data_IF_867340427819
#
_entry.id   IF_867340427819
#
_cell.length_a   1.000
_cell.length_b   1.000
_cell.length_c   1.000
_cell.angle_alpha   90.00
_cell.angle_beta   90.00
_cell.angle_gamma   90.00
#
_symmetry.space_group_name_H-M   'P 1'
#
loop_
_entity.id
_entity.type
_entity.pdbx_description
1 polymer ?
#
# COMPACT_ATOMS: atom_id res chain seq x y z
N UNK A 1 -7.64 3.73 -10.79
CA UNK A 1 -6.35 3.90 -10.27
C UNK A 1 -6.51 5.21 -9.48
N UNK A 2 -6.06 5.36 -8.11
CA UNK A 2 -6.07 6.37 -7.22
C UNK A 2 -4.97 7.88 -8.05
N UNK A 3 -5.84 8.92 -7.40
CA UNK A 3 -5.27 10.19 -8.18
C UNK A 3 -3.74 10.15 -7.59
N UNK A 4 -3.60 9.88 -6.04
CA UNK A 4 -2.10 10.17 -5.83
C UNK A 4 -1.28 9.13 -6.10
N UNK A 5 -1.39 7.71 -6.85
CA UNK A 5 -0.79 6.94 -7.59
C UNK A 5 -0.35 7.68 -8.52
N UNK A 6 -1.57 8.18 -9.41
CA UNK A 6 -1.23 8.91 -10.84
C UNK A 6 0.03 9.70 -10.82
N UNK A 7 -0.59 10.75 -9.89
CA UNK A 7 0.62 11.88 -9.33
C UNK A 7 1.84 11.36 -9.37
N UNK A 8 2.07 10.75 -8.35
CA UNK A 8 3.45 9.78 -7.63
C UNK A 8 3.98 9.48 -8.99
N UNK A 9 2.89 8.65 -10.49
CA UNK A 9 4.04 8.05 -11.07
C UNK A 9 4.27 9.46 -12.16
N UNK A 10 3.85 10.61 -12.14
CA UNK A 10 4.44 11.47 -12.68
C UNK A 10 3.00 12.05 -14.50
N UNK A 11 1.80 11.64 -13.82
CA UNK A 11 0.85 11.68 -14.55
C UNK A 11 0.42 12.14 -14.40
N UNK A 12 -0.75 13.34 -15.24
CA UNK A 12 -1.93 14.36 -14.47
C UNK A 12 -2.65 13.47 -14.70
N UNK A 13 -4.36 13.77 -14.36
CA UNK A 13 -5.21 12.99 -14.24
C UNK A 13 -5.96 12.67 -15.89
N UNK A 14 -5.90 14.23 -16.22
CA UNK A 14 -6.55 14.20 -17.67
C UNK A 14 -5.78 13.26 -18.95
N UNK A 15 -4.28 13.59 -18.69
CA UNK A 15 -3.60 12.66 -19.69
C UNK A 15 -3.64 11.46 -19.23
N UNK A 16 -3.55 10.78 -17.94
CA UNK A 16 -4.00 9.29 -17.85
C UNK A 16 -4.94 8.55 -18.55
N UNK A 17 -6.10 9.48 -18.29
CA UNK A 17 -7.31 9.42 -19.14
C UNK A 17 -7.56 9.21 -20.75
N UNK A 18 -6.78 10.29 -21.42
CA UNK A 18 -6.26 9.88 -22.89
C UNK A 18 -5.65 8.84 -23.21
N UNK A 19 -4.38 8.18 -22.51
CA UNK A 19 -3.50 7.33 -22.49
C UNK A 19 -4.33 6.15 -21.82
N UNK A 20 -5.76 5.86 -21.66
CA UNK A 20 -6.39 4.41 -21.54
C UNK A 20 -6.25 4.15 -19.96
N UNK A 21 -5.84 5.18 -19.24
CA UNK A 21 -5.37 4.66 -17.24
C UNK A 21 -6.87 5.46 -16.94
N UNK A 22 -7.84 4.02 -16.60
CA UNK A 22 -8.77 5.02 -15.78
C UNK A 22 -8.28 5.22 -14.30
N UNK A 23 -9.03 6.42 -13.86
CA UNK A 23 -8.88 7.40 -13.08
C UNK A 23 -9.94 7.17 -12.37
N UNK A 24 -10.24 7.06 -10.69
CA UNK A 24 -10.97 7.26 -9.63
C UNK A 24 -10.45 7.90 -8.71
N UNK A 25 -11.02 9.37 -8.48
CA UNK A 25 -10.75 10.50 -7.42
C UNK A 25 -11.02 9.99 -6.11
N UNK A 26 -11.89 9.24 -5.63
CA UNK A 26 -12.85 9.22 -4.39
C UNK A 26 -11.79 7.88 -3.64
N UNK A 27 -11.12 6.95 -4.29
CA UNK A 27 -10.35 6.07 -3.63
C UNK A 27 -8.62 6.62 -3.42
N UNK A 28 -8.72 6.07 -1.96
CA UNK A 28 -7.82 6.37 -1.02
C UNK A 28 -7.14 5.45 -0.87
N UNK A 29 -5.42 5.03 -0.53
CA UNK A 29 -4.73 3.96 -0.16
C UNK A 29 -4.22 4.34 1.28
N UNK A 30 -4.39 3.38 1.91
CA UNK A 30 -3.91 2.99 3.30
C UNK A 30 -2.51 2.61 3.75
N UNK A 31 -1.90 1.90 2.88
CA UNK A 31 -1.15 0.91 2.54
C UNK A 31 0.50 1.37 1.46
N UNK A 32 1.70 1.71 1.88
CA UNK A 32 2.85 2.16 1.38
C UNK A 32 3.14 1.26 0.03
N UNK A 33 3.04 -0.28 0.31
CA UNK A 33 3.36 -0.97 -0.28
C UNK A 33 2.10 -1.40 -1.65
N UNK A 34 0.97 -1.33 -1.38
CA UNK A 34 0.12 -1.15 -2.78
C UNK A 34 0.35 0.01 -3.55
N UNK A 35 0.57 1.47 -2.69
CA UNK A 35 0.78 2.41 -3.51
C UNK A 35 2.04 2.26 -4.52
N UNK A 36 3.14 1.52 -4.16
CA UNK A 36 4.37 1.24 -4.61
C UNK A 36 4.42 0.42 -5.19
N UNK A 37 3.64 -0.99 -5.57
CA UNK A 37 3.58 -1.49 -6.63
C UNK A 37 2.90 -1.31 -7.59
N UNK A 38 1.98 -0.01 -7.12
CA UNK A 38 0.85 0.41 -8.38
C UNK A 38 1.69 1.41 -9.07
N UNK A 39 2.30 2.13 -8.67
CA UNK A 39 3.48 3.39 -9.18
C UNK A 39 4.48 2.77 -9.98
N UNK A 40 4.82 1.50 -9.53
CA UNK A 40 5.91 0.70 -10.37
C UNK A 40 4.85 0.15 -11.35
N UNK A 41 3.91 -0.45 -11.58
CA UNK A 41 2.98 -1.25 -13.04
C UNK A 41 2.87 0.49 -13.53
N UNK A 42 2.33 1.58 -13.21
CA UNK A 42 2.36 2.95 -14.01
C UNK A 42 3.28 3.02 -14.95
N UNK A 43 4.63 2.84 -14.22
CA UNK A 43 5.98 3.37 -15.01
C UNK A 43 6.10 2.61 -16.23
N UNK A 44 6.13 1.04 -15.56
CA UNK A 44 6.05 -0.08 -16.70
C UNK A 44 4.78 0.16 -17.94
N UNK A 45 3.85 0.17 -17.48
CA UNK A 45 2.84 0.57 -18.38
C UNK A 45 3.44 1.40 -19.61
N UNK A 46 3.81 3.01 -18.70
CA UNK A 46 4.35 3.72 -19.93
C UNK A 46 5.51 3.46 -21.09
N UNK A 47 6.69 2.70 -20.21
CA UNK A 47 7.08 2.38 -20.91
C UNK A 47 7.32 1.61 -21.85
N UNK A 48 6.02 0.60 -22.33
CA UNK A 48 5.42 -0.28 -23.01
C UNK A 48 4.47 0.50 -24.07
N UNK A 49 3.85 1.41 -23.78
CA UNK A 49 3.38 2.38 -24.40
C UNK A 49 3.84 3.26 -25.71
N UNK A 50 3.33 2.64 -26.45
CA UNK A 50 3.64 3.61 -28.01
C UNK A 50 2.56 4.83 -28.13
N UNK A 51 2.74 5.83 -28.19
CA UNK A 51 2.11 6.94 -28.41
C UNK A 51 2.04 7.69 -29.75
N UNK A 52 1.18 7.21 -30.46
CA UNK A 52 0.72 8.16 -31.62
C UNK A 52 0.82 9.87 -31.58
N UNK A 53 1.84 10.30 -32.62
CA UNK A 53 1.32 11.43 -32.06
C UNK A 53 -0.22 12.05 -33.30
N UNK A 54 -0.63 13.22 -32.77
CA UNK A 54 -1.79 13.57 -33.65
C UNK A 54 -2.11 14.13 -34.99
N UNK A 55 -0.59 14.71 -35.43
CA UNK A 55 -0.20 15.26 -36.34
C UNK A 55 1.28 14.78 -36.82
N UNK A 56 1.18 13.43 -37.63
CA UNK A 56 2.45 13.25 -38.25
C UNK A 56 3.54 14.07 -39.20
N UNK A 57 2.83 15.16 -39.52
CA UNK A 57 3.54 16.53 -39.91
C UNK A 57 4.88 17.10 -39.02
N UNK A 58 4.34 17.40 -37.99
CA UNK A 58 4.37 18.32 -36.59
C UNK A 58 5.73 17.46 -36.10
N UNK A 59 6.54 18.95 -35.19
CA UNK A 59 7.64 18.07 -34.36
C UNK A 59 6.98 17.27 -33.18
N UNK A 60 7.48 15.82 -33.29
CA UNK A 60 7.37 15.01 -32.34
C UNK A 60 7.08 15.45 -31.03
N UNK A 61 5.95 15.49 -30.12
CA UNK A 61 6.25 16.10 -28.68
C UNK A 61 6.72 15.01 -27.50
N UNK A 62 6.68 15.47 -26.54
CA UNK A 62 7.75 14.79 -25.77
C UNK A 62 6.70 13.39 -25.28
N UNK A 63 7.91 12.24 -25.69
CA UNK A 63 7.25 10.80 -25.38
C UNK A 63 6.23 10.38 -26.98
N UNK A 64 5.85 11.05 -27.65
CA UNK A 64 5.13 10.37 -29.03
C UNK A 64 6.31 9.48 -29.53
N UNK A 65 5.77 8.29 -30.18
CA UNK A 65 6.54 7.28 -30.65
C UNK A 65 7.38 7.76 -32.45
N UNK A 66 8.87 7.15 -31.93
CA UNK A 66 9.24 7.50 -33.81
C UNK A 66 8.94 6.73 -34.46
N UNK A 67 8.85 7.50 -35.96
CA UNK A 67 8.46 6.33 -37.38
C UNK A 67 8.54 4.88 -37.29
N UNK A 68 10.00 3.90 -36.42
CA UNK A 68 10.22 3.12 -36.29
C UNK A 68 9.30 2.07 -35.33
N UNK A 69 9.40 2.92 -33.83
CA UNK A 69 8.77 2.12 -32.90
C UNK A 69 7.09 2.08 -33.45
N UNK A 70 6.18 2.85 -34.48
CA UNK A 70 5.39 2.89 -34.71
C UNK A 70 4.87 1.53 -35.70
N UNK A 71 5.95 1.49 -36.59
CA UNK A 71 5.71 0.41 -37.25
C UNK A 71 5.94 -1.47 -36.93
N UNK A 72 6.45 -1.01 -35.84
CA UNK A 72 6.07 -2.07 -35.09
C UNK A 72 5.22 -2.19 -34.21
N UNK A 73 4.14 -1.17 -33.77
CA UNK A 73 3.29 -1.62 -33.11
C UNK A 73 2.05 -2.83 -33.68
N UNK A 74 1.94 -3.63 -32.87
CA UNK A 74 0.81 -4.36 -32.84
C UNK A 74 -0.27 -4.14 -31.96
N UNK A 75 -1.44 -4.68 -31.94
CA UNK A 75 -2.71 -4.78 -31.25
C UNK A 75 -2.41 -6.19 -30.36
N UNK A 76 -1.94 -5.88 -29.47
CA UNK A 76 -2.02 -7.14 -28.08
C UNK A 76 -3.58 -7.66 -28.00
N UNK A 77 -3.56 -9.13 -28.06
CA UNK A 77 -4.53 -9.98 -27.40
C UNK A 77 -4.38 -10.12 -26.13
N UNK A 78 -5.53 -9.91 -25.70
CA UNK A 78 -6.42 -10.25 -24.12
C UNK A 78 -5.94 -9.37 -23.50
N UNK A 79 -5.96 -9.43 -21.64
CA UNK A 79 -6.00 -8.32 -20.61
C UNK A 79 -4.67 -8.28 -20.80
N UNK A 80 -4.33 -6.13 -20.40
CA UNK A 80 -3.42 -5.49 -20.96
C UNK A 80 -2.85 -5.96 -19.18
N UNK A 81 -1.37 -6.40 -19.15
CA UNK A 81 -1.10 -6.61 -18.20
C UNK A 81 -1.50 -7.22 -16.78
N UNK A 82 -1.69 -8.68 -17.23
CA UNK A 82 -2.96 -9.40 -16.45
C UNK A 82 -2.00 -9.09 -14.34
N UNK A 83 -2.69 -9.48 -13.59
CA UNK A 83 -2.53 -9.10 -12.31
C UNK A 83 -2.09 -10.86 -11.80
N UNK A 84 -0.49 -11.08 -11.31
CA UNK A 84 -0.57 -12.31 -11.12
C UNK A 84 -0.35 -12.42 -9.69
N UNK A 85 -0.87 -12.86 -9.17
CA UNK A 85 -1.37 -13.12 -7.88
C UNK A 85 -0.15 -14.33 -7.54
N UNK A 86 1.84 -13.61 -7.21
CA UNK A 86 2.21 -14.85 -7.06
C UNK A 86 2.45 -14.91 -5.31
N UNK A 87 2.46 -16.86 -5.63
CA UNK A 87 2.26 -17.34 -3.87
C UNK A 87 4.06 -16.91 -3.91
N UNK A 88 4.26 -16.43 -2.27
CA UNK A 88 5.64 -16.11 -1.98
C UNK A 88 6.27 -17.95 -1.70
N UNK A 89 7.45 -17.89 -2.46
CA UNK A 89 8.07 -19.36 -2.41
C UNK A 89 8.60 -19.36 -0.62
N UNK A 90 8.06 -20.77 -0.22
CA UNK A 90 8.21 -21.10 1.23
C UNK A 90 9.97 -22.34 0.68
N UNK A 91 10.48 -21.33 1.48
CA UNK A 91 11.63 -22.64 2.08
C UNK A 91 10.85 -23.29 2.96
N UNK A 92 11.21 -24.97 2.85
CA UNK A 92 11.53 -25.68 4.21
C UNK A 92 12.88 -25.15 4.97
N UNK A 93 12.85 -24.87 6.47
CA UNK A 93 13.79 -24.47 6.98
C UNK A 93 13.76 -25.66 8.17
N UNK A 94 14.58 -25.79 9.10
CA UNK A 94 14.54 -26.26 10.46
C UNK A 94 13.80 -25.61 11.40
N UNK A 95 12.90 -25.96 12.39
CA UNK A 95 12.18 -25.27 13.11
C UNK A 95 12.99 -25.11 14.10
N UNK A 96 12.87 -23.57 14.60
CA UNK A 96 13.98 -22.94 15.69
C UNK A 96 13.22 -23.05 17.06
N UNK A 97 13.95 -22.71 18.07
CA UNK A 97 13.39 -23.43 19.21
C UNK A 97 12.49 -22.44 19.81
N UNK A 98 12.49 -21.28 19.42
CA UNK A 98 11.30 -20.16 19.79
C UNK A 98 10.02 -20.51 19.25
N UNK A 99 9.96 -21.30 18.27
CA UNK A 99 8.66 -21.45 17.76
C UNK A 99 8.13 -23.20 18.05
N UNK A 100 9.15 -23.60 18.25
CA UNK A 100 8.60 -24.91 19.52
C UNK A 100 8.38 -24.49 20.81
N UNK A 101 8.50 -23.59 21.31
CA UNK A 101 8.28 -23.10 22.54
C UNK A 101 7.11 -21.92 22.45
N UNK A 102 6.60 -21.81 21.26
CA UNK A 102 5.37 -20.95 21.06
C UNK A 102 4.23 -21.53 21.19
N UNK A 103 3.12 -21.30 22.03
CA UNK A 103 2.06 -21.56 21.53
C UNK A 103 1.05 -21.19 21.14
N UNK A 104 0.71 -21.10 19.78
CA UNK A 104 -0.34 -20.77 18.74
C UNK A 104 -1.52 -20.21 19.28
N UNK A 105 -2.41 -21.39 20.05
CA UNK A 105 -3.47 -21.35 20.64
C UNK A 105 -3.61 -20.46 21.96
N UNK A 106 -2.93 -20.76 22.95
CA UNK A 106 -2.69 -19.69 23.99
C UNK A 106 -2.60 -18.05 23.17
N UNK A 107 -1.80 -17.79 22.29
CA UNK A 107 -1.53 -16.48 21.70
C UNK A 107 -2.33 -15.94 21.20
N UNK A 108 -3.74 -16.56 20.31
CA UNK A 108 -4.77 -16.48 20.00
C UNK A 108 -5.91 -16.06 20.73
N UNK A 109 -5.59 -16.68 21.83
CA UNK A 109 -7.07 -16.63 23.14
C UNK A 109 -6.62 -15.26 23.94
N UNK A 110 -5.21 -15.73 23.98
CA UNK A 110 -4.79 -14.08 25.11
C UNK A 110 -5.67 -12.72 23.96
N UNK A 111 -4.55 -12.51 22.82
CA UNK A 111 -4.80 -12.17 22.05
C UNK A 111 -6.26 -11.47 22.28
N UNK A 112 -7.50 -12.10 22.04
CA UNK A 112 -9.14 -11.76 21.96
C UNK A 112 -9.63 -11.50 23.25
N UNK A 113 -8.62 -11.99 24.36
CA UNK A 113 -8.92 -11.73 25.88
C UNK A 113 -8.19 -10.24 26.34
N UNK A 114 -7.56 -9.65 25.19
CA UNK A 114 -6.88 -8.39 25.56
C UNK A 114 -7.58 -7.27 25.09
N UNK A 115 -7.84 -7.47 23.82
CA UNK A 115 -9.12 -7.09 22.78
C UNK A 115 -10.23 -6.43 23.49
N UNK A 116 -10.69 -7.80 23.78
CA UNK A 116 -12.11 -7.31 24.99
C UNK A 116 -11.99 -6.97 26.42
N UNK A 117 -10.85 -7.05 26.50
CA UNK A 117 -10.81 -6.18 28.41
C UNK A 117 -10.03 -4.83 28.09
N UNK A 118 -9.42 -4.70 26.58
CA UNK A 118 -8.85 -3.10 26.74
C UNK A 118 -9.41 -2.74 27.57
N UNK A 119 -10.71 -1.94 27.40
CA UNK A 119 -11.41 -0.67 27.98
C UNK A 119 -11.54 -0.71 29.87
N UNK A 120 -11.96 -2.29 30.41
CA UNK A 120 -12.19 -2.31 31.34
C UNK A 120 -10.71 -2.19 31.84
N UNK A 121 -10.04 -2.67 31.89
CA UNK A 121 -8.59 -2.57 32.29
C UNK A 121 -8.14 -1.23 32.31
N UNK A 122 -8.34 -0.65 31.22
CA UNK A 122 -7.72 1.08 30.98
C UNK A 122 -8.79 1.79 31.65
N UNK A 123 -9.59 1.54 32.58
CA UNK A 123 -10.67 2.23 33.37
C UNK A 123 -10.14 1.70 34.82
N UNK A 124 -9.98 0.34 35.14
CA UNK A 124 -9.42 0.61 36.58
C UNK A 124 -8.00 0.77 36.55
N UNK A 125 -7.06 0.82 35.78
CA UNK A 125 -5.54 1.66 35.70
C UNK A 125 -5.79 3.38 35.97
N UNK A 126 -6.92 4.07 34.97
CA UNK A 126 -6.88 4.87 35.51
C UNK A 126 -7.68 5.71 36.78
N UNK A 127 -8.55 4.98 37.65
CA UNK A 127 -8.76 4.70 38.74
C UNK A 127 -8.00 4.01 40.02
N UNK A 128 -7.48 3.38 39.54
CA UNK A 128 -5.94 3.16 40.62
C UNK A 128 -5.39 4.28 40.36
N UNK A 129 -4.67 4.50 39.95
CA UNK A 129 -4.35 5.94 39.50
C UNK A 129 -4.35 7.24 40.20
N UNK A 130 -5.87 7.54 39.59
CA UNK A 130 -6.64 8.43 40.40
C UNK A 130 -6.83 8.34 41.93
N UNK A 131 -7.04 6.65 42.47
CA UNK A 131 -7.09 7.05 44.03
C UNK A 131 -5.84 6.17 44.62
N UNK A 132 -4.42 6.71 43.45
CA UNK A 132 -2.72 6.64 44.15
C UNK A 132 -2.71 8.42 44.64
N UNK A 133 -3.22 9.30 43.76
CA UNK A 133 -3.10 10.63 43.48
C UNK A 133 -4.57 11.13 44.61
N UNK A 134 -5.43 10.77 44.93
CA UNK A 134 -5.87 10.91 46.05
C UNK A 134 -6.18 10.48 47.82
N UNK A 135 -4.90 9.96 47.38
CA UNK A 135 -4.41 9.21 48.98
C UNK A 135 -3.90 9.91 49.65
N UNK A 136 -4.20 10.44 50.99
CA UNK A 136 -3.86 11.43 52.10
C UNK A 136 -3.00 11.17 52.78
N UNK A 137 -1.33 11.30 51.83
CA UNK A 137 -0.13 11.48 52.59
C UNK A 137 1.13 11.55 52.04
N UNK A 138 0.98 12.01 50.61
CA UNK A 138 2.19 11.99 49.59
C UNK A 138 2.81 14.05 49.79
N UNK A 139 2.40 14.93 50.50
CA UNK A 139 2.48 16.16 51.08
C UNK A 139 3.71 16.37 51.91
N UNK A 140 4.00 14.98 52.75
CA UNK A 140 4.75 15.49 53.99
C UNK A 140 6.53 14.52 53.71
N UNK A 141 7.60 15.34 52.39
CA UNK A 141 8.99 14.70 52.20
C UNK A 141 9.19 16.00 51.23
N UNK A 142 9.19 17.67 52.01
CA UNK A 142 9.93 17.81 51.22
C UNK A 142 10.08 19.13 52.56
N UNK A 143 11.24 19.09 53.07
CA UNK A 143 11.87 20.04 53.67
C UNK A 143 12.86 19.52 54.33
#
# INVERSE_FOLDING_TARGET
>A
MCLQICLAAGLTKGFAQTVGIAVDPRRQNKSVESRQQNIQRLKEYRSKLILFPIHEKKKLRKGEATEEERKLATQLRGPVMPIVNEKPEVEFRAITEKEKKFSAFLAVRQARLHARHFGARAKKAKEATEQESNAPGADKKKK
#
